data_IF_300230399402
#
_entry.id   IF_300230399402
#
_cell.length_a   1.000
_cell.length_b   1.000
_cell.length_c   1.000
_cell.angle_alpha   90.00
_cell.angle_beta   90.00
_cell.angle_gamma   90.00
#
_symmetry.space_group_name_H-M   'P 1'
#
loop_
_entity.id
_entity.type
_entity.pdbx_description
1 polymer ?
#
# COMPACT_ATOMS: atom_id res chain seq x y z
N UNK A 1 -7.54 -2.39 7.93
CA UNK A 1 -5.77 -1.53 8.14
C UNK A 1 -5.73 -0.77 7.13
N UNK A 2 -4.95 0.57 6.92
CA UNK A 2 -4.90 1.68 6.18
C UNK A 2 -4.01 1.98 6.00
N UNK A 3 -2.80 2.48 4.49
CA UNK A 3 -1.67 2.54 4.31
C UNK A 3 -1.78 4.29 3.85
N UNK A 4 -1.08 5.02 5.01
CA UNK A 4 -1.19 6.58 4.69
C UNK A 4 -0.47 7.23 3.41
N UNK A 5 0.70 6.50 3.54
CA UNK A 5 1.34 6.72 1.86
C UNK A 5 0.62 6.19 0.78
N UNK A 6 -0.31 5.19 1.15
CA UNK A 6 -1.00 4.72 -0.43
C UNK A 6 -2.88 4.83 -0.25
N UNK A 7 -2.83 6.20 -0.60
CA UNK A 7 -4.17 6.43 -0.71
C UNK A 7 -5.40 5.18 -1.46
N UNK A 8 -6.09 4.81 -0.41
CA UNK A 8 -7.03 4.01 -1.01
C UNK A 8 -6.40 2.38 -0.79
N UNK A 9 -5.53 2.09 -0.28
CA UNK A 9 -4.54 1.01 -0.03
C UNK A 9 -5.41 0.65 1.21
N UNK A 10 -6.92 -0.07 1.53
CA UNK A 10 -6.99 -0.82 2.84
C UNK A 10 -7.43 -2.12 2.57
N UNK A 11 -7.48 -2.78 3.92
CA UNK A 11 -6.79 -4.13 3.96
C UNK A 11 -8.35 -4.62 5.10
N UNK A 12 -8.35 -5.72 5.53
CA UNK A 12 -9.10 -6.20 6.45
C UNK A 12 -9.01 -7.60 6.68
N UNK A 13 -9.03 -7.97 7.98
CA UNK A 13 -8.83 -9.35 8.68
C UNK A 13 -9.57 -9.91 9.53
N UNK A 14 -10.20 -11.21 10.02
CA UNK A 14 -10.92 -11.69 11.35
C UNK A 14 -9.85 -11.24 12.46
N UNK A 15 -8.62 -11.24 12.41
CA UNK A 15 -7.81 -10.88 13.32
C UNK A 15 -6.54 -9.77 12.70
N UNK A 16 -6.01 -9.34 13.91
CA UNK A 16 -4.80 -8.07 13.59
C UNK A 16 -3.97 -8.93 12.36
N UNK A 17 -3.62 -9.99 12.75
CA UNK A 17 -2.23 -10.93 12.09
C UNK A 17 -3.09 -10.93 10.99
N UNK A 18 -3.82 -11.19 10.76
CA UNK A 18 -4.61 -11.74 8.97
C UNK A 18 -4.60 -9.99 8.29
N UNK A 19 -4.98 -9.32 9.05
CA UNK A 19 -5.38 -8.11 8.70
C UNK A 19 -4.06 -6.79 8.20
N UNK A 20 -2.86 -7.74 9.11
CA UNK A 20 -1.57 -7.16 8.36
C UNK A 20 -0.97 -8.28 7.86
N UNK A 21 -1.10 -9.37 7.31
CA UNK A 21 -0.47 -10.32 5.90
C UNK A 21 -1.55 -10.19 4.79
N UNK A 22 -2.65 -9.25 4.86
CA UNK A 22 -3.54 -8.88 4.02
C UNK A 22 -3.00 -7.55 2.93
N UNK A 23 -2.90 -6.31 3.98
CA UNK A 23 -2.22 -5.22 3.70
C UNK A 23 -0.95 -5.53 3.05
N UNK A 24 -0.33 -6.26 3.72
CA UNK A 24 1.05 -6.13 2.91
C UNK A 24 1.56 -6.95 1.83
N UNK A 25 0.25 -7.74 0.77
CA UNK A 25 -0.20 -8.53 -0.05
C UNK A 25 -0.39 -7.37 -0.93
N UNK A 26 -1.40 -6.40 -0.23
CA UNK A 26 -2.25 -5.38 -1.18
C UNK A 26 -1.10 -3.95 -1.44
N UNK A 27 -0.08 -3.67 -0.61
CA UNK A 27 1.08 -3.04 -0.83
C UNK A 27 1.90 -3.41 -1.74
N UNK A 28 1.91 -4.78 -1.89
CA UNK A 28 3.01 -5.66 -3.02
C UNK A 28 2.33 -4.90 -4.78
N UNK A 29 0.94 -5.76 -4.50
CA UNK A 29 0.46 -5.23 -5.49
C UNK A 29 0.40 -3.87 -5.88
N UNK A 30 0.19 -3.21 -4.97
CA UNK A 30 -0.02 -1.25 -5.82
C UNK A 30 1.19 -0.86 -6.10
N UNK A 31 2.56 -1.60 -5.25
CA UNK A 31 3.46 -0.86 -6.49
C UNK A 31 4.09 -1.55 -7.71
N UNK A 32 3.20 -3.18 -8.03
CA UNK A 32 3.59 -3.72 -8.97
C UNK A 32 2.56 -2.85 -10.01
N UNK A 33 1.26 -2.12 -9.67
CA UNK A 33 0.76 -1.87 -11.00
C UNK A 33 1.46 -0.28 -11.03
N UNK A 34 1.96 0.34 -9.94
CA UNK A 34 2.60 1.80 -10.64
C UNK A 34 3.65 1.57 -11.03
N UNK A 35 4.53 0.40 -10.68
CA UNK A 35 5.96 0.10 -12.07
C UNK A 35 5.12 -0.21 -13.55
N UNK A 36 4.42 -0.88 -13.45
CA UNK A 36 3.68 -1.05 -14.66
C UNK A 36 3.06 -0.14 -15.47
N UNK A 37 2.76 0.86 -14.77
CA UNK A 37 2.10 2.67 -15.11
C UNK A 37 2.66 3.50 -15.43
N UNK A 38 4.22 2.89 -15.07
CA UNK A 38 6.01 3.84 -14.81
C UNK A 38 5.50 4.80 -14.31
N UNK A 39 4.31 5.19 -13.06
CA UNK A 39 4.22 6.11 -12.13
C UNK A 39 5.62 5.82 -11.18
N UNK A 40 5.58 7.09 -10.29
CA UNK A 40 6.40 6.99 -8.99
C UNK A 40 5.86 6.17 -8.07
N UNK A 41 6.81 5.53 -6.95
CA UNK A 41 6.74 4.69 -6.10
C UNK A 41 6.91 6.03 -5.10
N UNK A 42 5.59 6.26 -4.02
CA UNK A 42 5.37 7.21 -3.45
C UNK A 42 6.47 6.69 -1.87
N UNK A 43 7.21 7.26 -1.76
CA UNK A 43 8.08 7.48 -0.45
C UNK A 43 7.84 8.22 0.76
N UNK A 44 8.69 8.04 1.73
CA UNK A 44 8.39 8.64 2.56
C UNK A 44 9.09 10.65 2.31
N UNK A 45 10.10 10.33 1.72
CA UNK A 45 10.55 11.50 0.72
C UNK A 45 10.19 12.34 -0.52
N UNK A 46 8.75 11.53 -1.08
CA UNK A 46 8.24 12.41 -2.47
C UNK A 46 6.99 13.00 -1.62
N UNK A 47 7.09 12.67 -0.05
CA UNK A 47 5.71 13.79 -0.21
C UNK A 47 6.09 15.26 0.76
N UNK A 48 6.23 15.87 -0.55
CA UNK A 48 6.84 17.31 -0.62
C UNK A 48 5.33 18.02 -0.40
N UNK A 49 5.20 19.09 0.38
CA UNK A 49 4.27 19.57 0.94
C UNK A 49 3.54 20.25 -0.07
#
# INVERSE_FOLDING_TARGET
MMVPLLPGCISEGDTREEALANIKEAIELYIESLQADGEPIPTEEAVEE
#
